data_IF_081011015031
#
_entry.id   IF_081011015031
#
_cell.length_a   1.000
_cell.length_b   1.000
_cell.length_c   1.000
_cell.angle_alpha   90.00
_cell.angle_beta   90.00
_cell.angle_gamma   90.00
#
_symmetry.space_group_name_H-M   'P 1'
#
loop_
_entity.id
_entity.type
_entity.pdbx_description
1 polymer ?
#
# COMPACT_ATOMS: atom_id res chain seq x y z
N UNK A 1 -36.33 39.95 44.25
CA UNK A 1 -36.31 38.37 43.94
C UNK A 1 -36.50 38.73 42.13
N UNK A 2 -35.31 38.04 41.54
CA UNK A 2 -35.47 37.47 40.58
C UNK A 2 -36.34 37.78 39.56
N UNK A 3 -35.84 38.58 37.86
CA UNK A 3 -36.11 38.64 36.81
C UNK A 3 -35.91 36.71 36.43
N UNK A 4 -36.72 36.46 35.40
CA UNK A 4 -36.45 35.21 34.11
C UNK A 4 -36.53 35.48 33.48
N UNK A 5 -35.36 36.14 32.39
CA UNK A 5 -35.03 36.31 31.05
C UNK A 5 -35.23 35.31 30.16
N UNK A 6 -35.91 34.39 29.61
CA UNK A 6 -35.64 33.06 29.07
C UNK A 6 -35.85 33.02 27.53
N UNK A 7 -34.33 33.56 26.88
CA UNK A 7 -34.23 33.52 25.55
C UNK A 7 -33.33 31.93 25.19
N UNK A 8 -34.41 31.15 24.43
CA UNK A 8 -33.83 30.05 24.02
C UNK A 8 -33.41 30.11 22.34
N UNK A 9 -32.17 30.33 21.73
CA UNK A 9 -31.11 29.82 21.77
C UNK A 9 -31.74 28.26 21.37
N UNK A 10 -30.82 27.81 20.22
CA UNK A 10 -31.20 26.69 19.32
C UNK A 10 -32.31 26.51 18.37
N UNK A 11 -31.96 26.67 17.04
CA UNK A 11 -32.22 25.94 16.05
C UNK A 11 -32.15 24.68 16.08
N UNK A 12 -32.82 23.64 16.31
CA UNK A 12 -32.86 22.49 16.94
C UNK A 12 -32.56 21.73 15.56
N UNK A 13 -31.11 20.72 16.15
CA UNK A 13 -30.47 20.45 15.31
C UNK A 13 -30.71 18.50 14.76
N UNK A 14 -32.09 18.35 15.68
CA UNK A 14 -33.09 17.59 15.09
C UNK A 14 -34.33 17.70 13.86
N UNK A 15 -34.22 18.94 13.73
CA UNK A 15 -35.18 19.63 12.59
C UNK A 15 -34.54 19.17 11.57
N UNK A 16 -33.06 19.56 11.23
CA UNK A 16 -32.38 19.22 10.30
C UNK A 16 -31.99 17.62 9.93
N UNK A 17 -31.72 17.01 10.85
CA UNK A 17 -31.70 15.59 10.77
C UNK A 17 -33.04 15.08 9.83
N UNK A 18 -34.04 15.59 10.24
CA UNK A 18 -35.15 14.96 9.94
C UNK A 18 -35.75 15.54 8.06
N UNK A 19 -35.32 16.73 7.95
CA UNK A 19 -35.22 17.13 6.69
C UNK A 19 -34.13 16.41 6.12
N UNK A 20 -33.14 16.10 6.15
CA UNK A 20 -31.94 15.47 5.17
C UNK A 20 -32.48 14.18 4.69
N UNK A 21 -33.17 13.18 6.38
CA UNK A 21 -33.69 11.77 6.13
C UNK A 21 -34.75 12.06 4.80
N UNK A 22 -35.71 12.79 4.78
CA UNK A 22 -36.67 12.85 3.63
C UNK A 22 -36.79 13.33 2.24
N UNK A 23 -35.31 13.57 1.63
CA UNK A 23 -34.91 13.06 0.56
C UNK A 23 -35.06 11.56 -0.33
N UNK A 24 -35.96 12.21 -1.27
CA UNK A 24 -36.16 10.65 -1.96
C UNK A 24 -35.02 9.99 -2.79
N UNK A 25 -34.51 8.99 -2.33
CA UNK A 25 -33.70 8.38 -3.37
C UNK A 25 -34.22 8.09 -4.45
N UNK A 26 -33.28 8.42 -6.05
CA UNK A 26 -33.66 7.90 -7.64
C UNK A 26 -33.30 6.31 -7.38
N UNK A 27 -34.74 6.08 -8.41
CA UNK A 27 -34.76 4.72 -7.75
C UNK A 27 -34.36 3.82 -9.19
N UNK A 28 -33.44 2.56 -8.55
CA UNK A 28 -33.65 1.50 -9.67
C UNK A 28 -33.93 1.14 -10.50
N UNK A 29 -33.86 1.14 -12.09
CA UNK A 29 -34.70 0.64 -13.21
C UNK A 29 -34.37 -0.81 -13.30
N UNK A 30 -35.06 -1.67 -13.39
CA UNK A 30 -35.35 -2.87 -13.33
C UNK A 30 -35.60 -3.40 -14.98
N UNK A 31 -34.93 -4.41 -15.25
CA UNK A 31 -35.48 -4.92 -16.69
C UNK A 31 -34.76 -6.17 -17.55
N UNK A 32 -34.80 -7.31 -16.91
CA UNK A 32 -35.19 -8.43 -17.62
C UNK A 32 -34.92 -9.38 -19.01
N UNK A 33 -35.33 -10.15 -19.38
CA UNK A 33 -34.12 -11.55 -20.05
C UNK A 33 -34.26 -11.74 -21.51
N UNK A 34 -33.84 -12.37 -21.78
CA UNK A 34 -33.13 -13.68 -22.83
C UNK A 34 -34.71 -13.70 -24.41
N UNK A 35 -33.86 -14.50 -25.00
CA UNK A 35 -33.46 -15.85 -25.89
C UNK A 35 -32.36 -15.96 -27.10
N UNK A 36 -31.86 -17.20 -26.48
CA UNK A 36 -31.77 -18.66 -27.51
C UNK A 36 -31.32 -18.19 -28.90
N UNK A 37 -30.71 -19.14 -29.66
CA UNK A 37 -30.34 -20.21 -29.69
C UNK A 37 -29.09 -20.42 -30.73
N UNK A 38 -28.50 -21.88 -30.98
CA UNK A 38 -27.84 -22.65 -31.90
C UNK A 38 -26.58 -21.91 -32.16
N UNK A 39 -25.19 -22.69 -32.60
CA UNK A 39 -25.45 -24.09 -33.29
C UNK A 39 -23.90 -24.66 -32.90
N UNK A 40 -23.90 -26.35 -31.89
CA UNK A 40 -22.83 -27.16 -31.94
C UNK A 40 -22.01 -27.85 -33.59
N UNK A 41 -20.84 -27.27 -33.98
CA UNK A 41 -20.29 -28.27 -34.78
C UNK A 41 -18.59 -29.00 -34.10
N UNK A 42 -19.59 -29.97 -34.32
CA UNK A 42 -18.59 -31.03 -33.93
C UNK A 42 -17.61 -31.56 -35.45
N UNK A 43 -16.45 -31.26 -35.39
CA UNK A 43 -15.53 -31.62 -36.67
C UNK A 43 -15.56 -33.24 -35.91
N UNK A 44 -15.60 -34.31 -37.08
CA UNK A 44 -15.39 -34.83 -37.42
C UNK A 44 -13.70 -35.41 -38.02
N UNK A 45 -13.12 -35.64 -37.46
CA UNK A 45 -11.61 -36.13 -38.19
C UNK A 45 -11.91 -37.47 -39.13
N UNK A 46 -12.07 -36.99 -40.59
CA UNK A 46 -11.85 -38.46 -41.67
C UNK A 46 -10.24 -38.46 -41.64
N UNK A 47 -9.91 -39.52 -40.75
CA UNK A 47 -8.44 -40.55 -41.44
C UNK A 47 -8.54 -41.06 -42.97
N UNK A 48 -7.75 -40.59 -43.38
CA UNK A 48 -7.53 -41.25 -44.86
C UNK A 48 -6.55 -42.82 -45.09
N UNK A 49 -7.14 -44.25 -45.10
CA UNK A 49 -6.29 -45.10 -44.83
C UNK A 49 -5.35 -46.14 -45.77
N UNK A 50 -5.14 -45.09 -46.68
CA UNK A 50 -3.91 -44.81 -47.81
C UNK A 50 -2.55 -44.91 -47.62
N UNK A 51 -2.45 -44.45 -45.84
CA UNK A 51 -1.13 -44.24 -45.78
C UNK A 51 -0.19 -45.15 -44.91
N UNK A 52 -0.53 -46.09 -44.89
CA UNK A 52 -0.07 -47.28 -44.16
C UNK A 52 1.16 -48.02 -44.95
N UNK A 53 2.15 -47.72 -44.47
CA UNK A 53 3.75 -47.99 -45.08
C UNK A 53 4.25 -47.04 -45.95
N UNK A 54 5.29 -46.51 -44.51
CA UNK A 54 6.69 -45.65 -45.31
C UNK A 54 7.43 -46.32 -43.77
N UNK A 55 8.13 -47.16 -43.98
CA UNK A 55 9.19 -47.27 -42.39
C UNK A 55 9.98 -47.07 -43.61
N UNK A 56 10.94 -45.44 -42.43
CA UNK A 56 11.85 -44.75 -43.24
C UNK A 56 12.92 -44.32 -41.92
N UNK A 57 13.91 -45.06 -41.07
CA UNK A 57 14.83 -44.91 -40.80
C UNK A 57 15.08 -43.78 -39.52
N UNK A 58 15.29 -43.86 -38.60
CA UNK A 58 15.73 -43.25 -37.29
C UNK A 58 16.98 -42.40 -38.06
N UNK A 59 16.59 -40.79 -38.15
CA UNK A 59 17.43 -40.13 -37.92
C UNK A 59 17.45 -39.53 -36.83
N UNK A 60 18.48 -39.45 -35.70
CA UNK A 60 18.42 -38.69 -34.49
C UNK A 60 18.26 -37.40 -34.58
N UNK A 61 17.24 -36.97 -34.40
CA UNK A 61 16.65 -35.61 -34.02
C UNK A 61 17.17 -35.08 -32.94
N UNK A 62 18.43 -34.18 -32.67
CA UNK A 62 19.23 -33.62 -31.68
C UNK A 62 17.95 -33.60 -30.69
N UNK A 63 17.66 -34.18 -29.22
CA UNK A 63 16.60 -34.08 -28.19
C UNK A 63 16.51 -32.46 -28.14
N UNK A 64 15.19 -31.79 -28.17
CA UNK A 64 14.85 -30.56 -28.31
C UNK A 64 15.48 -30.56 -26.43
N UNK A 65 16.71 -29.81 -26.52
CA UNK A 65 17.20 -29.89 -24.69
C UNK A 65 16.16 -29.47 -24.41
N UNK A 66 15.58 -30.04 -23.06
CA UNK A 66 14.65 -30.05 -22.24
C UNK A 66 15.05 -28.99 -21.66
N UNK A 67 14.90 -27.57 -21.92
CA UNK A 67 14.90 -26.21 -21.47
C UNK A 67 14.42 -26.53 -19.95
N UNK A 68 15.62 -26.98 -18.82
CA UNK A 68 14.86 -27.43 -17.53
C UNK A 68 14.11 -26.27 -17.28
N UNK A 69 12.79 -26.60 -17.18
CA UNK A 69 11.73 -26.18 -16.60
C UNK A 69 11.64 -25.57 -15.47
N UNK A 70 12.69 -24.07 -15.34
CA UNK A 70 13.16 -23.99 -14.40
C UNK A 70 11.99 -23.80 -13.85
N UNK A 71 12.07 -24.77 -12.32
CA UNK A 71 11.44 -24.73 -11.97
C UNK A 71 10.83 -23.42 -11.13
N UNK A 72 9.25 -23.35 -11.25
CA UNK A 72 8.75 -22.32 -10.55
C UNK A 72 9.10 -22.22 -8.93
N UNK A 73 10.07 -21.14 -8.93
CA UNK A 73 10.58 -20.75 -7.31
C UNK A 73 9.42 -19.74 -7.19
N UNK A 74 9.57 -20.14 -5.96
CA UNK A 74 8.12 -19.36 -5.23
C UNK A 74 8.85 -18.16 -5.26
N UNK A 75 8.54 -17.39 -5.61
CA UNK A 75 9.13 -15.66 -4.79
C UNK A 75 9.28 -16.05 -2.91
N UNK A 76 8.60 -16.77 -2.49
CA UNK A 76 8.47 -17.03 -0.72
C UNK A 76 9.09 -17.64 -0.56
N UNK A 77 10.21 -18.73 -1.19
CA UNK A 77 11.09 -19.04 -0.87
C UNK A 77 12.69 -18.82 -1.57
N UNK A 78 12.50 -17.70 -1.50
CA UNK A 78 14.03 -16.99 -2.21
C UNK A 78 14.54 -16.39 -1.10
N UNK A 79 16.11 -16.77 -0.91
CA UNK A 79 16.77 -16.12 0.15
C UNK A 79 18.38 -15.63 -0.13
N UNK A 80 18.30 -16.07 -1.45
CA UNK A 80 19.87 -15.46 -2.12
C UNK A 80 19.33 -14.17 -2.85
N UNK A 81 20.26 -13.35 -2.89
CA UNK A 81 19.69 -11.99 -3.68
C UNK A 81 19.85 -12.12 -5.04
N UNK A 82 21.01 -13.16 -5.79
CA UNK A 82 20.64 -13.34 -7.22
C UNK A 82 19.24 -13.86 -7.62
N UNK A 83 19.28 -15.00 -7.21
CA UNK A 83 17.70 -15.44 -7.17
C UNK A 83 16.75 -14.86 -6.97
N UNK A 84 16.57 -13.66 -6.35
CA UNK A 84 15.81 -12.58 -6.57
C UNK A 84 15.54 -11.18 -7.67
N UNK A 85 16.69 -11.10 -7.85
CA UNK A 85 16.87 -10.23 -9.12
C UNK A 85 16.71 -11.01 -10.20
N UNK A 86 17.03 -12.05 -10.28
CA UNK A 86 16.32 -13.52 -11.68
C UNK A 86 14.78 -13.39 -11.76
N UNK A 87 14.25 -13.71 -10.24
CA UNK A 87 13.13 -13.57 -10.22
C UNK A 87 12.16 -12.57 -10.39
N UNK A 88 12.44 -11.11 -10.17
CA UNK A 88 11.98 -9.63 -10.41
C UNK A 88 12.03 -9.78 -11.96
N UNK A 89 13.55 -10.06 -12.68
CA UNK A 89 13.68 -9.70 -13.66
C UNK A 89 12.75 -10.76 -14.96
N UNK A 90 12.27 -11.72 -14.35
CA UNK A 90 11.61 -12.90 -14.78
C UNK A 90 9.85 -12.18 -14.45
N UNK A 91 9.47 -11.61 -13.36
CA UNK A 91 8.34 -11.10 -13.52
C UNK A 91 8.66 -10.24 -13.88
N UNK A 92 8.84 -8.87 -14.41
CA UNK A 92 8.91 -7.84 -15.19
C UNK A 92 8.38 -7.86 -16.62
N UNK A 93 8.83 -9.21 -16.75
CA UNK A 93 9.23 -9.29 -18.33
C UNK A 93 7.65 -10.09 -18.76
N UNK A 94 6.87 -10.89 -17.74
CA UNK A 94 6.08 -11.46 -17.92
C UNK A 94 4.75 -10.96 -17.53
N UNK A 95 4.84 -9.60 -16.86
CA UNK A 95 4.01 -9.36 -16.13
C UNK A 95 3.87 -8.05 -16.79
N UNK A 96 2.86 -7.43 -17.67
CA UNK A 96 3.35 -5.52 -18.54
C UNK A 96 3.06 -4.71 -17.41
N UNK A 97 1.72 -5.22 -16.54
CA UNK A 97 1.29 -4.13 -15.11
C UNK A 97 2.44 -4.37 -14.22
N UNK A 98 3.34 -4.96 -14.17
CA UNK A 98 4.51 -4.84 -13.23
C UNK A 98 5.10 -3.57 -12.81
N UNK A 99 5.98 -2.81 -13.69
CA UNK A 99 6.48 -1.40 -14.00
C UNK A 99 5.29 -0.16 -13.53
N UNK A 100 4.39 -0.55 -13.72
CA UNK A 100 3.14 0.49 -13.39
C UNK A 100 2.75 0.47 -12.08
N UNK A 101 2.50 -0.97 -11.59
CA UNK A 101 2.32 -0.80 -10.19
C UNK A 101 3.15 -0.63 -9.41
N UNK A 102 4.45 -0.92 -9.65
CA UNK A 102 5.72 -0.62 -8.54
C UNK A 102 5.74 0.91 -8.49
N UNK A 103 5.50 1.97 -10.05
CA UNK A 103 5.39 2.99 -10.37
C UNK A 103 5.00 3.96 -9.29
N UNK A 104 3.05 3.42 -9.42
CA UNK A 104 2.34 3.69 -8.63
C UNK A 104 2.46 3.64 -7.20
N UNK A 105 3.12 2.54 -6.83
CA UNK A 105 3.76 2.40 -5.41
C UNK A 105 4.68 3.39 -4.44
N UNK A 106 5.32 3.88 -5.70
CA UNK A 106 6.49 4.78 -5.47
C UNK A 106 5.57 6.61 -5.31
N UNK A 107 5.18 6.91 -6.52
CA UNK A 107 4.09 7.68 -6.76
C UNK A 107 3.38 7.95 -5.44
N UNK A 108 2.13 7.18 -4.80
CA UNK A 108 1.47 6.87 -3.86
C UNK A 108 2.51 7.38 -2.93
N UNK A 109 3.48 6.73 -2.34
CA UNK A 109 4.50 6.95 -1.23
C UNK A 109 4.88 8.52 -1.05
N UNK A 110 5.34 8.94 -2.04
CA UNK A 110 5.55 10.59 -2.64
C UNK A 110 4.78 11.42 -1.95
N UNK A 111 3.36 11.34 -2.44
CA UNK A 111 2.20 11.88 -2.70
C UNK A 111 1.99 11.55 -1.00
N UNK A 112 1.91 11.03 0.16
CA UNK A 112 1.46 10.12 0.98
C UNK A 112 2.57 11.31 2.21
N UNK A 113 3.78 11.16 1.27
CA UNK A 113 4.97 12.26 2.33
C UNK A 113 4.52 13.35 2.30
N UNK A 114 4.55 14.39 0.78
CA UNK A 114 4.25 15.34 0.61
C UNK A 114 2.70 15.68 1.46
N UNK A 115 1.87 15.07 1.63
CA UNK A 115 1.00 15.47 2.24
C UNK A 115 1.20 15.50 3.89
N UNK A 116 1.91 14.86 4.54
CA UNK A 116 2.23 14.91 5.48
C UNK A 116 3.06 15.99 6.41
N UNK A 117 3.84 16.29 5.39
CA UNK A 117 4.39 17.74 5.41
C UNK A 117 4.29 19.09 5.37
N UNK A 118 3.04 18.95 4.30
CA UNK A 118 2.40 19.99 3.80
C UNK A 118 0.99 19.84 5.44
N UNK A 119 0.59 19.16 5.84
CA UNK A 119 -0.09 19.31 7.03
C UNK A 119 0.88 19.52 8.27
N UNK A 120 2.17 19.24 8.31
CA UNK A 120 2.91 19.97 9.45
C UNK A 120 3.08 21.10 9.24
N UNK A 121 3.19 21.36 7.99
CA UNK A 121 3.61 23.23 7.89
C UNK A 121 2.02 24.01 8.27
N UNK A 122 1.21 23.32 7.38
CA UNK A 122 -0.07 24.09 7.98
C UNK A 122 -0.42 24.46 9.35
N UNK A 123 -0.43 23.32 10.11
CA UNK A 123 -0.47 23.05 11.31
C UNK A 123 0.47 24.23 12.15
N UNK A 124 1.92 24.26 12.02
CA UNK A 124 2.92 25.31 12.35
C UNK A 124 1.75 27.26 12.07
N UNK A 125 1.55 26.85 11.00
CA UNK A 125 0.71 28.41 10.48
C UNK A 125 -0.12 28.86 10.97
N UNK A 126 -1.19 27.88 11.13
CA UNK A 126 -1.99 27.84 12.09
C UNK A 126 -2.14 28.35 13.47
N UNK A 127 -0.52 27.57 14.40
CA UNK A 127 -0.49 28.03 15.83
C UNK A 127 -0.07 29.89 16.12
N UNK A 128 0.58 29.88 14.69
CA UNK A 128 1.35 31.51 14.69
C UNK A 128 -0.20 32.09 14.62
N UNK A 129 -0.92 32.27 13.49
CA UNK A 129 -2.21 32.58 13.38
C UNK A 129 -2.97 33.15 14.55
N UNK A 130 -3.09 31.46 15.47
CA UNK A 130 -4.22 31.45 16.73
C UNK A 130 -3.21 32.02 17.60
N UNK A 131 -2.60 31.95 18.06
CA UNK A 131 -1.35 32.89 19.29
C UNK A 131 -1.40 34.07 18.65
N UNK A 132 -1.11 34.98 17.69
CA UNK A 132 -1.58 36.28 16.96
C UNK A 132 -2.91 36.83 16.96
N UNK A 133 -4.16 36.22 16.68
CA UNK A 133 -5.12 36.08 17.17
C UNK A 133 -5.52 36.88 18.79
N UNK A 134 -4.77 35.28 19.53
CA UNK A 134 -5.15 35.51 21.28
C UNK A 134 -4.41 37.05 21.60
N UNK A 135 -3.20 37.12 21.03
CA UNK A 135 -2.72 38.51 21.36
C UNK A 135 -3.50 39.78 20.69
N UNK A 136 -3.94 40.07 19.70
CA UNK A 136 -4.58 40.90 19.38
C UNK A 136 -6.14 40.87 20.03
N UNK A 137 -6.52 39.95 20.50
CA UNK A 137 -8.41 40.01 21.37
C UNK A 137 -7.51 40.42 22.44
N UNK A 138 -6.47 40.04 23.06
CA UNK A 138 -6.01 40.29 24.27
C UNK A 138 -6.08 41.69 24.65
N UNK A 139 -5.14 42.32 23.56
CA UNK A 139 -4.72 43.78 23.07
C UNK A 139 -5.83 44.53 23.03
N UNK A 140 -7.42 43.94 22.45
CA UNK A 140 -8.43 44.95 22.54
C UNK A 140 -9.14 44.74 23.35
N UNK A 141 -8.84 44.19 24.49
CA UNK A 141 -9.73 43.77 26.14
C UNK A 141 -8.65 44.55 26.95
N UNK A 142 -7.57 45.00 27.07
CA UNK A 142 -6.83 44.80 28.31
C UNK A 142 -7.23 46.53 28.70
N UNK A 143 -8.31 46.39 29.66
CA UNK A 143 -7.94 47.58 30.28
C UNK A 143 -6.82 47.42 31.58
N UNK A 144 -6.07 48.31 31.92
CA UNK A 144 -5.05 48.82 33.09
C UNK A 144 -5.30 47.51 34.32
N UNK A 145 -4.87 46.52 34.31
CA UNK A 145 -4.80 45.67 35.87
C UNK A 145 -6.13 45.08 35.54
N UNK A 146 -6.66 44.68 34.60
CA UNK A 146 -7.70 43.74 34.38
C UNK A 146 -7.35 42.34 34.06
N UNK A 147 -6.29 42.37 33.05
CA UNK A 147 -5.90 41.02 32.69
C UNK A 147 -4.31 40.38 32.89
N UNK A 148 -4.00 40.61 33.98
CA UNK A 148 -2.20 40.78 33.81
C UNK A 148 -2.53 38.95 35.02
N UNK A 149 -3.61 38.80 35.32
CA UNK A 149 -3.26 37.46 36.13
C UNK A 149 -4.28 36.42 35.22
N UNK A 150 -4.53 36.89 33.56
CA UNK A 150 -5.12 35.57 33.06
C UNK A 150 -4.39 34.80 32.51
N UNK A 151 -4.18 33.67 32.26
CA UNK A 151 -2.96 32.79 31.76
C UNK A 151 -3.06 32.97 30.56
N UNK A 152 -2.39 32.67 29.76
CA UNK A 152 -2.03 32.41 28.37
C UNK A 152 -2.52 31.67 27.47
N UNK A 153 -3.40 31.46 26.96
CA UNK A 153 -3.94 29.67 26.47
C UNK A 153 -3.22 29.32 25.32
N UNK A 154 -2.50 29.95 24.21
CA UNK A 154 -1.24 29.51 23.72
C UNK A 154 0.14 29.40 24.31
N UNK A 155 0.32 28.68 25.31
CA UNK A 155 1.87 28.50 25.08
C UNK A 155 2.69 27.52 24.58
N UNK A 156 3.77 27.82 24.17
CA UNK A 156 4.51 26.77 23.39
C UNK A 156 4.39 25.37 23.63
N UNK A 157 4.39 24.93 25.31
CA UNK A 157 3.61 23.11 25.46
C UNK A 157 2.73 23.34 24.39
N UNK A 158 2.00 23.74 24.53
CA UNK A 158 -0.17 23.85 23.86
C UNK A 158 0.64 23.34 22.57
N UNK A 159 1.31 24.09 21.72
CA UNK A 159 2.18 24.21 20.41
C UNK A 159 2.65 22.32 20.19
N UNK A 160 3.59 22.58 20.90
CA UNK A 160 4.35 21.32 20.83
C UNK A 160 3.66 19.95 21.13
N UNK A 161 2.60 20.03 21.89
CA UNK A 161 1.76 18.74 22.39
C UNK A 161 0.71 18.46 20.56
N UNK A 162 0.18 19.95 20.17
CA UNK A 162 -0.71 19.48 19.02
C UNK A 162 0.78 18.99 18.15
N UNK A 163 1.69 19.23 17.74
CA UNK A 163 2.77 18.85 17.01
C UNK A 163 2.82 17.41 17.25
N UNK A 164 3.18 16.96 18.64
CA UNK A 164 3.38 15.27 18.56
C UNK A 164 2.31 14.85 18.78
N UNK A 165 0.81 15.27 18.40
CA UNK A 165 -0.11 14.73 18.37
C UNK A 165 -0.08 14.18 16.90
N UNK A 166 0.16 15.75 16.15
CA UNK A 166 0.33 15.50 14.56
C UNK A 166 1.16 13.92 14.20
N UNK A 167 2.23 14.19 14.80
CA UNK A 167 3.34 13.24 14.47
C UNK A 167 3.08 12.16 14.83
N UNK A 168 2.21 11.55 15.92
CA UNK A 168 1.89 10.30 16.21
C UNK A 168 0.80 9.68 14.84
N UNK A 169 0.06 10.66 14.45
CA UNK A 169 -1.05 10.21 13.33
C UNK A 169 -0.47 9.91 12.43
N UNK A 170 1.08 10.84 12.02
CA UNK A 170 1.70 10.54 10.98
C UNK A 170 2.29 9.44 10.98
N UNK A 171 3.27 9.02 12.20
CA UNK A 171 3.89 7.94 12.54
C UNK A 171 2.71 6.69 12.38
N UNK A 172 1.98 6.34 12.71
CA UNK A 172 0.85 5.59 12.55
C UNK A 172 -0.02 5.12 11.23
N UNK A 173 0.04 6.06 10.27
CA UNK A 173 -0.11 6.07 8.84
C UNK A 173 0.89 6.02 8.08
N UNK A 174 2.12 6.10 8.46
CA UNK A 174 3.43 5.93 7.46
C UNK A 174 3.37 4.51 7.58
N UNK A 175 3.44 3.52 9.49
CA UNK A 175 3.24 2.21 9.24
C UNK A 175 2.43 1.60 8.76
N UNK A 176 0.70 2.43 8.48
CA UNK A 176 -0.18 1.32 7.57
C UNK A 176 0.40 1.26 5.84
N UNK A 177 1.18 2.57 5.46
CA UNK A 177 1.53 2.81 4.48
C UNK A 177 2.51 1.99 3.80
N UNK A 178 3.73 1.29 4.53
CA UNK A 178 4.66 0.53 4.61
C UNK A 178 3.86 -0.80 4.52
N UNK A 179 3.04 -1.14 5.78
CA UNK A 179 2.44 -2.53 5.69
C UNK A 179 1.20 -2.90 4.37
N UNK A 180 0.53 -1.55 3.87
CA UNK A 180 0.22 -1.53 2.80
C UNK A 180 0.77 -1.90 1.61
N UNK A 181 2.06 -1.19 1.43
CA UNK A 181 2.99 -1.39 0.33
C UNK A 181 4.32 -2.86 -0.01
N UNK A 182 4.18 -3.50 1.21
CA UNK A 182 4.46 -4.72 1.35
C UNK A 182 3.76 -5.90 1.02
N UNK A 183 2.40 -6.04 1.32
CA UNK A 183 1.83 -6.78 0.93
C UNK A 183 1.78 -6.41 -0.44
N UNK A 184 1.41 -5.34 -1.10
CA UNK A 184 1.28 -5.25 -2.74
C UNK A 184 2.48 -5.98 -3.36
N UNK A 185 3.67 -5.23 -2.95
CA UNK A 185 4.57 -5.93 -3.65
C UNK A 185 4.92 -7.64 -3.23
N UNK A 186 4.55 -8.45 -2.22
CA UNK A 186 4.05 -9.59 -2.19
C UNK A 186 2.97 -10.16 -2.81
N UNK A 187 2.18 -9.65 -3.31
CA UNK A 187 1.09 -9.84 -4.26
C UNK A 187 1.30 -9.63 -6.01
N UNK A 188 2.94 -9.16 -6.01
CA UNK A 188 3.38 -8.66 -7.45
C UNK A 188 4.35 -9.45 -7.29
N UNK A 189 4.56 -10.56 -6.44
CA UNK A 189 5.75 -11.49 -6.59
C UNK A 189 7.31 -11.25 -6.21
N UNK A 190 7.15 -9.75 -5.72
CA UNK A 190 8.78 -9.32 -5.33
C UNK A 190 9.04 -10.58 -4.59
N UNK A 191 10.55 -11.01 -4.17
CA UNK A 191 10.65 -11.60 -3.41
C UNK A 191 11.34 -10.64 -2.22
N UNK A 192 11.66 -11.40 -1.01
CA UNK A 192 11.61 -10.79 0.03
C UNK A 192 10.62 -10.78 0.91
N UNK A 193 9.26 -9.97 0.11
CA UNK A 193 8.15 -9.61 1.16
C UNK A 193 7.40 -10.60 1.65
N UNK A 194 7.46 -12.07 1.20
CA UNK A 194 6.57 -13.06 1.44
C UNK A 194 7.40 -14.13 2.20
N UNK A 195 8.58 -14.23 2.82
CA UNK A 195 9.44 -15.34 2.99
C UNK A 195 8.64 -15.90 4.07
N UNK A 196 8.59 -17.18 3.72
CA UNK A 196 8.10 -18.58 4.31
C UNK A 196 8.47 -18.68 6.06
N UNK A 197 7.93 -18.94 6.79
CA UNK A 197 8.62 -18.73 8.36
C UNK A 197 9.39 -19.88 8.29
N UNK A 198 9.29 -20.89 8.07
CA UNK A 198 10.30 -22.02 8.37
C UNK A 198 11.84 -21.42 7.65
N UNK A 199 11.89 -20.23 6.95
CA UNK A 199 13.12 -20.30 6.55
C UNK A 199 14.02 -19.33 7.22
N UNK A 200 13.04 -18.27 8.01
CA UNK A 200 13.76 -17.33 9.37
C UNK A 200 14.19 -18.61 10.57
N UNK A 201 15.75 -18.50 10.70
CA UNK A 201 16.11 -18.58 11.87
C UNK A 201 16.05 -17.48 12.87
N UNK A 202 15.82 -18.06 14.33
CA UNK A 202 16.01 -17.67 15.52
C UNK A 202 17.63 -17.03 15.91
N UNK A 203 17.52 -15.73 16.40
CA UNK A 203 18.74 -15.18 16.28
C UNK A 203 19.66 -16.09 16.84
N UNK A 204 19.13 -17.10 17.62
CA UNK A 204 20.01 -17.65 18.79
C UNK A 204 20.65 -19.17 17.47
N UNK A 205 20.32 -19.24 16.59
CA UNK A 205 20.43 -20.60 15.67
C UNK A 205 21.48 -20.36 14.29
N UNK A 206 22.69 -21.31 14.84
CA UNK A 206 23.64 -21.43 13.97
C UNK A 206 23.13 -21.36 12.10
N UNK A 207 23.36 -20.31 11.64
CA UNK A 207 23.16 -20.42 9.54
C UNK A 207 24.05 -21.63 9.47
N UNK A 208 23.01 -22.56 8.58
CA UNK A 208 23.26 -23.98 8.71
C UNK A 208 23.72 -23.17 7.05
N UNK A 209 24.88 -23.80 6.55
CA UNK A 209 25.13 -23.67 4.80
C UNK A 209 24.90 -24.45 4.36
N UNK A 210 24.23 -24.84 3.22
CA UNK A 210 23.95 -25.96 2.30
C UNK A 210 24.84 -26.25 1.48
N UNK A 211 25.14 -27.52 0.97
CA UNK A 211 26.46 -28.20 0.00
C UNK A 211 26.66 -27.25 -1.24
N UNK A 212 25.76 -26.50 -1.44
CA UNK A 212 26.39 -25.58 -2.59
C UNK A 212 26.91 -23.73 -2.16
N UNK A 213 27.40 -23.38 -0.60
CA UNK A 213 27.43 -22.79 -0.13
C UNK A 213 26.54 -21.38 0.28
N UNK A 214 25.32 -21.50 0.21
CA UNK A 214 24.09 -20.31 -0.03
C UNK A 214 23.68 -21.22 1.06
N UNK A 215 23.12 -20.01 2.32
CA UNK A 215 22.62 -19.94 3.47
C UNK A 215 21.08 -20.81 3.09
N UNK A 216 21.00 -22.15 4.15
CA UNK A 216 19.16 -22.43 4.13
C UNK A 216 18.35 -21.87 4.82
N UNK A 217 18.71 -21.22 6.12
CA UNK A 217 18.19 -20.09 6.91
C UNK A 217 18.25 -18.69 6.43
N UNK A 218 17.86 -17.88 6.98
CA UNK A 218 18.47 -16.05 6.86
C UNK A 218 17.40 -15.39 8.80
N UNK A 219 18.42 -14.53 8.45
CA UNK A 219 17.63 -14.26 9.76
C UNK A 219 16.63 -13.14 9.79
N UNK A 220 15.51 -12.57 10.56
CA UNK A 220 15.15 -11.49 9.92
C UNK A 220 15.77 -10.02 10.09
N UNK A 221 17.04 -9.89 10.68
CA UNK A 221 17.89 -9.00 10.02
C UNK A 221 18.45 -8.64 8.77
N UNK A 222 18.59 -9.85 8.26
CA UNK A 222 19.33 -10.43 6.79
C UNK A 222 18.19 -10.11 5.48
N UNK A 223 16.75 -10.19 6.06
CA UNK A 223 15.88 -10.27 5.14
C UNK A 223 15.04 -8.97 5.33
N UNK A 224 15.49 -7.82 5.95
CA UNK A 224 15.40 -6.07 6.36
C UNK A 224 16.49 -6.05 5.42
N UNK A 225 17.33 -6.33 5.44
CA UNK A 225 18.24 -6.16 4.48
C UNK A 225 18.39 -6.32 2.76
N UNK A 226 18.02 -7.78 2.87
CA UNK A 226 17.76 -7.75 1.29
C UNK A 226 16.58 -7.24 0.63
N UNK A 227 15.24 -7.07 1.78
CA UNK A 227 14.40 -5.76 1.35
C UNK A 227 14.66 -4.75 1.10
N UNK A 228 15.17 -4.11 1.95
CA UNK A 228 16.32 -2.72 1.28
C UNK A 228 16.61 -2.72 0.31
N UNK A 229 17.74 -3.60 -0.13
CA UNK A 229 18.84 -3.75 -1.13
C UNK A 229 17.47 -3.80 -2.38
N UNK A 230 16.53 -4.85 -2.17
CA UNK A 230 15.25 -4.80 -3.40
C UNK A 230 14.62 -3.63 -3.45
N UNK A 231 13.91 -2.91 -2.51
CA UNK A 231 13.19 -1.59 -2.69
C UNK A 231 14.43 -0.49 -3.57
N UNK A 232 15.54 0.01 -3.01
CA UNK A 232 16.34 0.59 -3.97
C UNK A 232 16.80 -0.10 -5.51
N UNK A 233 16.68 -1.36 -5.26
CA UNK A 233 16.78 -1.64 -6.98
C UNK A 233 16.11 -1.58 -7.72
N UNK A 234 14.57 -1.96 -7.29
CA UNK A 234 13.20 -1.45 -7.88
C UNK A 234 13.31 0.36 -7.98
N UNK A 235 13.43 1.33 -6.90
CA UNK A 235 13.54 2.32 -7.32
C UNK A 235 14.44 3.15 -8.61
N UNK A 236 15.97 2.32 -8.65
CA UNK A 236 16.49 2.68 -9.59
C UNK A 236 15.79 2.56 -10.94
N UNK A 237 15.39 1.47 -11.32
CA UNK A 237 14.79 0.68 -12.28
C UNK A 237 13.65 1.62 -12.72
N UNK A 238 12.36 2.11 -11.64
CA UNK A 238 11.34 2.50 -11.94
C UNK A 238 11.19 3.73 -11.44
N UNK A 239 11.95 4.33 -10.66
CA UNK A 239 11.73 5.60 -10.02
C UNK A 239 11.93 6.95 -10.95
N UNK A 240 12.17 7.02 -12.38
CA UNK A 240 11.74 8.20 -13.23
C UNK A 240 10.29 8.08 -13.58
#
# INVERSE_FOLDING_TARGET
MTENNALPANMDLDAILRTLASLPKPEDQQGQPQPQDTYLLQQHITADPRLAGRSSQSQSIPKPQVRSATLLIDPATIIDWKQGLRCVSKIAAQNPQFSVSVQKLIKDQEGNVRQWEAGRKRLIEEQVLKKENEQTHRAALSLPGLLDNTPVLRTTECEQEELRQYEAKVYRASKAMVESQSSSLKVLGVPFFGVRQHLLASDDEELSTGSDGNPTKVTQNQVLELQRKMLTHLLDLYGD
#
